data_IF_506919036074
#
_entry.id   IF_506919036074
#
_cell.length_a   1.000
_cell.length_b   1.000
_cell.length_c   1.000
_cell.angle_alpha   90.00
_cell.angle_beta   90.00
_cell.angle_gamma   90.00
#
_symmetry.space_group_name_H-M   'P 1'
#
loop_
_entity.id
_entity.type
_entity.pdbx_description
1 polymer ?
#
# COMPACT_ATOMS: atom_id res chain seq x y z
N UNK A 1 -43.25 32.01 -1.76
CA UNK A 1 -42.56 30.66 -1.91
C UNK A 1 -44.11 29.55 -1.53
N UNK A 2 -44.36 29.57 -0.16
CA UNK A 2 -45.71 28.45 0.14
C UNK A 2 -46.78 28.45 -0.56
N UNK A 3 -47.17 29.58 -0.95
CA UNK A 3 -48.42 29.94 -1.86
C UNK A 3 -48.52 28.73 -3.47
N UNK A 4 -46.88 29.29 -4.10
CA UNK A 4 -46.41 28.76 -5.42
C UNK A 4 -46.45 27.34 -5.28
N UNK A 5 -45.69 26.90 -4.67
CA UNK A 5 -45.30 25.44 -4.30
C UNK A 5 -46.63 24.40 -4.22
N UNK A 6 -47.70 25.03 -3.33
CA UNK A 6 -48.83 23.86 -3.01
C UNK A 6 -49.74 24.34 -4.56
N UNK A 7 -49.69 25.40 -4.93
CA UNK A 7 -50.07 25.79 -6.50
C UNK A 7 -49.99 25.05 -7.49
N UNK A 8 -48.30 24.69 -7.25
CA UNK A 8 -47.83 23.51 -8.45
C UNK A 8 -47.84 22.60 -8.02
N UNK A 9 -48.23 21.77 -6.50
CA UNK A 9 -48.62 20.33 -6.43
C UNK A 9 -50.03 20.18 -6.49
N UNK A 10 -50.89 21.21 -6.45
CA UNK A 10 -52.15 21.15 -6.75
C UNK A 10 -52.52 20.84 -8.49
N UNK A 11 -51.68 21.21 -8.72
CA UNK A 11 -52.08 20.85 -10.48
C UNK A 11 -51.57 19.89 -10.90
N UNK A 12 -50.52 19.38 -10.16
CA UNK A 12 -49.73 18.20 -10.72
C UNK A 12 -50.94 16.78 -10.13
N UNK A 13 -51.12 16.90 -8.66
CA UNK A 13 -52.38 16.22 -8.49
C UNK A 13 -53.26 16.19 -9.37
N UNK A 14 -54.33 17.36 -9.38
CA UNK A 14 -55.17 17.13 -10.78
C UNK A 14 -55.01 16.61 -11.87
N UNK A 15 -53.67 16.66 -12.11
CA UNK A 15 -53.28 15.91 -13.72
C UNK A 15 -53.35 14.60 -13.53
N UNK A 16 -52.57 14.13 -12.18
CA UNK A 16 -52.57 12.70 -11.69
C UNK A 16 -54.23 12.02 -11.61
N UNK A 17 -55.01 12.76 -10.63
CA UNK A 17 -56.56 12.63 -10.57
C UNK A 17 -56.89 12.39 -12.07
N UNK A 18 -56.61 13.01 -13.32
CA UNK A 18 -57.79 13.02 -14.45
C UNK A 18 -56.93 11.76 -15.01
N UNK A 19 -55.90 11.49 -15.08
CA UNK A 19 -55.03 10.40 -15.78
C UNK A 19 -55.66 9.05 -14.87
N UNK A 20 -56.00 9.13 -13.63
CA UNK A 20 -55.82 7.61 -13.01
C UNK A 20 -57.71 7.76 -13.26
N UNK A 21 -58.16 8.02 -13.97
CA UNK A 21 -59.36 7.94 -14.01
C UNK A 21 -60.26 7.68 -15.32
N UNK A 22 -59.14 7.87 -16.32
CA UNK A 22 -58.88 7.21 -17.79
C UNK A 22 -58.49 6.11 -17.93
N UNK A 23 -58.71 4.98 -18.61
CA UNK A 23 -58.30 3.54 -18.26
C UNK A 23 -56.80 3.73 -19.50
N UNK A 24 -55.85 2.72 -18.88
CA UNK A 24 -54.36 3.01 -19.27
C UNK A 24 -54.58 2.56 -20.43
N UNK A 25 -53.37 3.69 -20.70
CA UNK A 25 -53.23 3.80 -22.68
C UNK A 25 -51.45 3.93 -22.54
N UNK A 26 -51.32 3.47 -23.91
CA UNK A 26 -49.90 3.32 -24.46
C UNK A 26 -48.73 4.21 -23.55
N UNK A 27 -49.08 5.54 -23.96
CA UNK A 27 -48.75 6.72 -23.24
C UNK A 27 -48.17 6.52 -21.42
N UNK A 28 -49.13 5.62 -20.81
CA UNK A 28 -48.73 5.62 -19.51
C UNK A 28 -47.66 4.61 -19.07
N UNK A 29 -47.88 3.16 -19.81
CA UNK A 29 -46.91 2.46 -20.06
C UNK A 29 -45.53 3.22 -20.25
N UNK A 30 -45.28 3.86 -21.62
CA UNK A 30 -43.96 4.61 -21.89
C UNK A 30 -43.70 6.25 -20.29
N UNK A 31 -44.82 6.26 -19.89
CA UNK A 31 -44.14 7.31 -18.70
C UNK A 31 -43.96 6.70 -18.16
N UNK A 32 -44.53 5.45 -17.20
CA UNK A 32 -43.56 4.50 -16.25
C UNK A 32 -42.58 4.24 -16.52
N UNK A 33 -42.04 3.99 -17.91
CA UNK A 33 -40.65 3.47 -18.36
C UNK A 33 -39.71 4.40 -18.18
N UNK A 34 -39.98 5.79 -18.64
CA UNK A 34 -39.20 6.65 -18.97
C UNK A 34 -38.95 7.02 -17.12
N UNK A 35 -39.80 7.19 -16.04
CA UNK A 35 -39.63 7.38 -14.92
C UNK A 35 -38.95 6.17 -14.11
N UNK A 36 -38.81 5.25 -14.23
CA UNK A 36 -38.16 3.77 -14.18
C UNK A 36 -36.52 4.02 -14.47
N UNK A 37 -36.35 4.06 -16.06
CA UNK A 37 -35.39 4.32 -16.53
C UNK A 37 -34.54 5.99 -15.83
N UNK A 38 -35.06 6.99 -15.26
CA UNK A 38 -34.33 7.75 -14.81
C UNK A 38 -34.23 7.71 -13.22
N UNK A 39 -34.99 6.98 -13.01
CA UNK A 39 -35.17 6.54 -11.54
C UNK A 39 -33.41 5.70 -11.25
N UNK A 40 -33.41 4.55 -12.44
CA UNK A 40 -32.51 3.43 -12.29
C UNK A 40 -31.16 3.97 -12.31
N UNK A 41 -31.27 5.43 -13.50
CA UNK A 41 -29.96 5.96 -13.79
C UNK A 41 -29.40 6.71 -13.10
N UNK A 42 -30.36 7.76 -11.95
CA UNK A 42 -30.02 8.48 -10.63
C UNK A 42 -29.03 7.26 -9.54
N UNK A 43 -29.50 6.30 -9.69
CA UNK A 43 -29.46 5.53 -8.71
C UNK A 43 -27.70 4.76 -9.41
N UNK A 44 -27.40 4.56 -10.20
CA UNK A 44 -26.53 3.96 -10.62
C UNK A 44 -25.50 5.50 -10.83
N UNK A 45 -25.84 6.66 -11.16
CA UNK A 45 -25.02 7.88 -10.84
C UNK A 45 -24.64 7.93 -9.27
N UNK A 46 -25.54 7.74 -8.51
CA UNK A 46 -25.17 7.74 -7.09
C UNK A 46 -24.11 6.83 -6.46
N UNK A 47 -24.37 5.52 -7.19
CA UNK A 47 -23.26 4.16 -6.89
C UNK A 47 -21.79 4.77 -7.61
N UNK A 48 -21.70 5.22 -8.67
CA UNK A 48 -20.77 5.98 -9.42
C UNK A 48 -19.68 6.98 -8.11
N UNK A 49 -20.53 7.49 -7.94
CA UNK A 49 -19.90 8.94 -6.84
C UNK A 49 -19.09 8.50 -5.98
N UNK A 50 -20.35 7.34 -5.68
CA UNK A 50 -19.72 6.86 -3.77
C UNK A 50 -18.90 5.74 -4.13
N UNK A 51 -18.39 5.05 -5.67
CA UNK A 51 -16.99 4.68 -5.60
C UNK A 51 -16.32 5.41 -6.03
N UNK A 52 -16.31 6.10 -6.82
CA UNK A 52 -15.35 7.09 -7.33
C UNK A 52 -14.88 7.97 -5.87
N UNK A 53 -15.54 8.12 -5.05
CA UNK A 53 -15.45 8.43 -3.53
C UNK A 53 -14.49 7.93 -2.85
N UNK A 54 -14.71 6.55 -2.98
CA UNK A 54 -13.78 5.33 -2.27
C UNK A 54 -12.46 4.83 -2.49
N UNK A 55 -12.67 5.28 -3.93
CA UNK A 55 -11.25 4.75 -4.95
C UNK A 55 -10.43 6.31 -4.91
N UNK A 56 -10.78 7.19 -4.59
CA UNK A 56 -9.74 8.59 -4.26
C UNK A 56 -9.69 9.95 -5.51
N UNK A 57 -10.66 9.78 -6.51
CA UNK A 57 -11.28 10.66 -7.25
C UNK A 57 -11.95 11.38 -7.12
N UNK A 58 -11.69 12.24 -5.89
CA UNK A 58 -12.30 13.32 -4.78
C UNK A 58 -12.66 14.42 -5.90
N UNK A 59 -13.60 15.17 -5.99
CA UNK A 59 -13.66 16.69 -6.61
C UNK A 59 -12.82 17.41 -5.51
N UNK A 60 -12.24 18.65 -6.15
CA UNK A 60 -11.43 19.11 -5.07
C UNK A 60 -11.86 19.73 -3.76
N UNK A 61 -13.27 19.95 -4.05
CA UNK A 61 -14.18 20.48 -2.64
C UNK A 61 -14.47 19.84 -1.04
N UNK A 62 -14.31 18.73 -1.13
CA UNK A 62 -14.42 17.96 0.10
C UNK A 62 -13.15 17.91 1.43
N UNK A 63 -13.16 18.35 1.90
CA UNK A 63 -12.51 17.95 3.28
C UNK A 63 -11.46 17.12 3.35
N UNK A 64 -10.20 17.66 3.87
CA UNK A 64 -8.98 16.82 3.88
C UNK A 64 -8.68 15.37 4.64
N UNK A 65 -9.58 15.47 5.56
CA UNK A 65 -9.35 14.58 6.29
C UNK A 65 -10.46 13.35 5.60
N UNK A 66 -11.56 13.73 5.06
CA UNK A 66 -12.03 12.02 4.40
C UNK A 66 -11.13 11.89 3.23
N UNK A 67 -10.12 12.72 2.21
CA UNK A 67 -9.23 12.21 1.08
C UNK A 67 -8.21 10.98 2.14
N UNK A 68 -7.41 11.49 3.14
CA UNK A 68 -7.42 10.34 3.96
C UNK A 68 -8.01 8.74 4.31
N UNK A 69 -9.39 8.68 4.44
CA UNK A 69 -9.69 7.10 4.54
C UNK A 69 -9.78 6.96 2.70
N UNK A 70 -9.68 7.30 2.00
CA UNK A 70 -10.00 6.84 0.85
C UNK A 70 -8.93 5.10 0.32
N UNK A 71 -9.40 4.58 -0.48
CA UNK A 71 -8.37 3.57 -0.39
C UNK A 71 -7.33 3.69 -1.11
N UNK A 72 -7.10 4.50 -2.01
CA UNK A 72 -5.96 5.13 -2.69
C UNK A 72 -4.77 5.82 -1.68
N UNK A 73 -5.26 6.48 -0.86
CA UNK A 73 -4.22 7.33 0.55
C UNK A 73 -3.90 6.15 1.63
N UNK A 74 -5.02 5.30 1.57
CA UNK A 74 -4.39 3.75 2.37
C UNK A 74 -3.35 2.92 2.00
N UNK A 75 -3.89 2.81 0.72
CA UNK A 75 -2.43 2.11 0.03
C UNK A 75 -0.95 2.81 0.07
N UNK A 76 -1.19 3.98 -0.27
CA UNK A 76 0.21 4.62 0.08
C UNK A 76 0.57 4.60 1.03
N UNK A 77 0.20 4.87 1.91
CA UNK A 77 0.64 4.59 3.22
C UNK A 77 1.29 3.17 3.26
N UNK A 78 0.24 2.51 3.12
CA UNK A 78 1.22 0.74 3.14
C UNK A 78 2.45 0.66 2.34
N UNK A 79 2.28 1.12 1.04
CA UNK A 79 3.32 1.35 0.48
C UNK A 79 4.98 1.98 1.25
N UNK A 80 4.71 2.97 1.30
CA UNK A 80 5.64 3.94 2.05
C UNK A 80 6.17 2.84 3.23
N UNK A 81 5.41 2.34 4.18
CA UNK A 81 5.70 1.58 5.42
C UNK A 81 6.31 0.31 4.72
N UNK A 82 5.98 0.01 3.81
CA UNK A 82 6.91 -1.25 3.22
C UNK A 82 8.37 -0.57 2.13
N UNK A 83 8.47 0.30 1.74
CA UNK A 83 9.67 1.18 1.63
C UNK A 83 10.51 1.25 2.90
N UNK A 84 9.97 1.32 3.63
CA UNK A 84 10.97 1.65 5.23
C UNK A 84 11.82 0.40 5.62
N UNK A 85 10.80 -0.72 5.69
CA UNK A 85 10.63 -2.11 5.80
C UNK A 85 11.75 -2.48 4.92
N UNK A 86 11.64 -2.61 3.38
CA UNK A 86 12.40 -2.94 2.65
C UNK A 86 13.94 -1.86 3.12
N UNK A 87 14.17 -0.92 3.41
CA UNK A 87 15.19 -0.37 3.81
C UNK A 87 15.86 -0.83 5.05
N UNK A 88 15.02 -0.54 5.94
CA UNK A 88 15.77 -1.53 7.42
C UNK A 88 16.52 -2.92 6.98
N UNK A 89 15.84 -3.51 6.31
CA UNK A 89 16.41 -4.82 5.64
C UNK A 89 17.58 -4.93 5.31
N UNK A 90 17.63 -4.18 4.10
CA UNK A 90 18.74 -3.95 3.31
C UNK A 90 20.20 -3.27 4.44
N UNK A 91 19.79 -2.47 5.36
CA UNK A 91 20.99 -2.03 6.59
C UNK A 91 21.20 -3.54 7.42
N UNK A 92 20.42 -4.04 7.39
CA UNK A 92 20.50 -5.59 8.43
C UNK A 92 21.37 -6.27 7.04
N UNK A 93 20.75 -6.44 6.34
CA UNK A 93 21.92 -7.30 4.90
C UNK A 93 22.80 -6.75 5.18
N UNK A 94 23.12 -5.82 4.94
CA UNK A 94 24.56 -4.78 4.71
C UNK A 94 25.25 -5.30 5.87
N UNK A 95 24.76 -4.70 7.39
CA UNK A 95 25.26 -5.08 8.70
C UNK A 95 26.01 -6.51 8.90
N UNK A 96 24.87 -8.15 8.70
CA UNK A 96 25.27 -9.33 8.54
C UNK A 96 26.62 -9.53 7.23
N UNK A 97 26.24 -9.28 6.43
CA UNK A 97 27.08 -8.85 5.58
C UNK A 97 28.87 -8.89 5.74
N UNK A 98 28.67 -7.91 6.46
CA UNK A 98 29.71 -7.53 7.11
C UNK A 98 30.40 -7.59 8.56
N UNK A 99 29.49 -8.29 9.04
CA UNK A 99 29.93 -10.01 10.17
C UNK A 99 30.26 -10.94 9.24
N UNK A 100 29.97 -11.27 8.42
CA UNK A 100 30.32 -12.63 7.51
C UNK A 100 31.82 -12.11 6.94
N UNK A 101 31.91 -11.27 6.16
CA UNK A 101 33.22 -10.69 5.65
C UNK A 101 34.39 -10.54 6.96
N UNK A 102 34.15 -10.57 7.97
CA UNK A 102 34.54 -9.73 9.41
C UNK A 102 35.39 -11.27 10.28
N UNK A 103 34.42 -12.35 10.09
CA UNK A 103 34.33 -13.65 10.39
C UNK A 103 35.58 -14.47 9.79
N UNK A 104 35.44 -14.26 8.33
CA UNK A 104 36.39 -14.29 7.01
C UNK A 104 38.16 -13.99 7.69
N UNK A 105 37.70 -12.82 7.74
CA UNK A 105 38.88 -11.88 7.66
C UNK A 105 39.70 -12.87 9.23
N UNK A 106 39.14 -13.03 9.81
CA UNK A 106 39.38 -13.08 11.84
C UNK A 106 40.00 -14.95 11.46
N UNK A 107 39.19 -16.12 10.84
CA UNK A 107 39.38 -16.87 10.42
C UNK A 107 40.70 -17.30 9.52
N UNK A 108 40.97 -16.36 8.50
CA UNK A 108 41.92 -16.38 7.84
C UNK A 108 43.86 -15.95 8.47
N UNK A 109 43.23 -14.79 9.65
CA UNK A 109 44.38 -14.13 10.23
C UNK A 109 45.22 -15.48 11.43
N UNK A 110 43.94 -16.18 11.55
CA UNK A 110 44.02 -17.16 13.42
C UNK A 110 44.82 -17.99 12.15
N UNK A 111 44.44 -18.59 10.92
CA UNK A 111 45.02 -19.96 10.33
C UNK A 111 46.90 -18.94 10.01
N UNK A 112 46.65 -17.76 9.68
CA UNK A 112 48.52 -17.13 9.36
C UNK A 112 48.91 -17.30 10.36
N UNK A 113 48.43 -16.62 11.45
CA UNK A 113 49.32 -16.96 13.07
C UNK A 113 49.80 -18.23 13.60
N UNK A 114 49.16 -19.38 13.68
CA UNK A 114 49.20 -20.52 13.28
C UNK A 114 50.23 -21.32 12.50
N UNK A 115 50.03 -21.00 10.94
CA UNK A 115 50.91 -21.11 10.43
C UNK A 115 52.84 -20.31 10.97
N UNK A 116 52.63 -19.25 11.07
CA UNK A 116 53.77 -18.57 12.00
C UNK A 116 54.50 -19.34 13.03
N UNK A 117 53.46 -19.40 13.94
CA UNK A 117 53.70 -20.11 15.30
C UNK A 117 54.64 -21.26 15.17
N UNK A 118 53.60 -22.15 14.17
CA UNK A 118 54.61 -23.21 13.52
C UNK A 118 56.09 -23.39 12.47
N UNK A 119 56.43 -22.18 12.26
CA UNK A 119 57.06 -22.31 11.41
C UNK A 119 58.77 -21.67 12.13
N UNK A 120 58.51 -21.00 13.93
CA UNK A 120 58.90 -20.44 14.38
C UNK A 120 59.31 -21.36 15.47
N UNK A 121 58.69 -22.61 15.68
CA UNK A 121 58.85 -23.66 16.54
C UNK A 121 59.59 -24.58 15.70
N UNK A 122 59.39 -24.98 14.40
CA UNK A 122 60.21 -25.85 13.49
C UNK A 122 61.73 -24.97 13.30
N UNK A 123 62.24 -23.34 13.39
CA UNK A 123 63.17 -22.81 13.48
C UNK A 123 64.21 -22.73 14.66
N UNK A 124 63.28 -22.89 15.97
CA UNK A 124 63.54 -23.11 17.38
C UNK A 124 64.42 -24.58 17.39
N UNK A 125 63.59 -25.49 17.00
CA UNK A 125 64.10 -26.70 17.26
C UNK A 125 65.32 -27.14 16.15
N UNK A 126 65.17 -26.31 15.38
CA UNK A 126 66.73 -26.51 14.46
C UNK A 126 67.89 -25.69 15.61
N UNK A 127 67.66 -24.47 16.19
CA UNK A 127 68.48 -24.16 16.87
C UNK A 127 69.46 -24.51 18.00
N UNK A 128 68.34 -25.72 19.03
CA UNK A 128 68.24 -26.48 20.11
C UNK A 128 69.15 -27.25 19.76
N UNK A 129 69.31 -27.91 18.55
CA UNK A 129 70.17 -29.20 17.67
C UNK A 129 71.48 -28.46 17.33
N UNK A 130 71.88 -27.29 17.34
CA UNK A 130 73.17 -27.13 17.00
C UNK A 130 73.84 -26.05 17.81
N UNK A 131 73.38 -26.42 19.31
CA UNK A 131 74.29 -25.86 21.06
C UNK A 131 74.86 -26.64 21.35
N UNK A 132 74.58 -28.56 21.08
CA UNK A 132 75.53 -28.97 21.47
C UNK A 132 76.39 -29.43 21.51
N UNK A 133 77.52 -29.14 20.38
CA UNK A 133 78.78 -29.35 19.56
C UNK A 133 79.63 -27.96 19.30
N UNK A 134 80.21 -27.58 20.27
CA UNK A 134 81.43 -27.23 20.64
C UNK A 134 81.66 -26.70 22.51
N UNK A 135 82.69 -26.68 23.21
CA UNK A 135 83.54 -27.14 23.62
C UNK A 135 84.16 -27.57 25.19
N UNK A 136 85.20 -28.39 25.24
CA UNK A 136 86.55 -28.37 24.08
C UNK A 136 86.99 -30.07 24.10
#
# INVERSE_FOLDING_TARGET
MIRCVRKMQLIVARKRFQQARKPYDVRDVLEQYSHGHTNMMMRIKELQRKLEHSIGKQPPLTNEDRSKLTVLARMQRVECAIIDMKQTMDNIYTSLKRIDDRLHHISVNNIAHHRSVRSNISHAGVKFSSVDQEIP
#
